data_IF_479518509041
#
_entry.id   IF_479518509041
#
_cell.length_a   1.000
_cell.length_b   1.000
_cell.length_c   1.000
_cell.angle_alpha   90.00
_cell.angle_beta   90.00
_cell.angle_gamma   90.00
#
_symmetry.space_group_name_H-M   'P 1'
#
loop_
_entity.id
_entity.type
_entity.pdbx_description
1 polymer ?
#
# COMPACT_ATOMS: atom_id res chain seq x y z
N UNK A 1 -6.80 -4.79 6.96
CA UNK A 1 -5.99 -6.08 6.40
C UNK A 1 -6.11 -6.90 5.45
N UNK A 2 -5.54 -6.07 4.24
CA UNK A 2 -5.75 -6.44 2.76
C UNK A 2 -5.03 -7.62 2.01
N UNK A 3 -4.20 -7.83 2.55
CA UNK A 3 -3.19 -8.49 1.65
C UNK A 3 -2.67 -9.61 2.60
N UNK A 4 -3.41 -10.77 2.05
CA UNK A 4 -3.08 -12.53 2.54
C UNK A 4 -2.94 -11.89 3.92
N UNK A 5 -3.46 -10.79 5.08
CA UNK A 5 -3.34 -11.56 6.56
C UNK A 5 -4.98 -11.86 6.73
N UNK A 6 -4.84 -13.12 7.36
CA UNK A 6 -6.14 -13.62 7.87
C UNK A 6 -5.83 -13.34 9.56
N UNK A 7 -6.64 -12.41 9.72
CA UNK A 7 -6.71 -12.28 10.99
C UNK A 7 -7.84 -13.29 11.57
N UNK A 8 -6.86 -14.71 12.53
CA UNK A 8 -7.47 -15.37 12.92
C UNK A 8 -8.94 -14.82 14.27
N UNK A 9 -9.81 -16.16 14.74
CA UNK A 9 -10.71 -15.66 15.46
C UNK A 9 -10.08 -14.85 16.96
N UNK A 10 -10.66 -13.89 17.56
CA UNK A 10 -9.97 -13.35 18.89
C UNK A 10 -9.45 -12.20 18.34
N UNK A 11 -8.96 -11.59 17.08
CA UNK A 11 -7.77 -10.58 17.12
C UNK A 11 -8.81 -9.58 16.80
N UNK A 12 -9.91 -9.32 16.00
CA UNK A 12 -11.01 -8.99 15.65
C UNK A 12 -11.60 -8.12 16.22
N UNK A 13 -11.28 -6.69 16.30
CA UNK A 13 -11.89 -6.05 17.22
C UNK A 13 -11.13 -6.18 18.59
N UNK A 14 -10.18 -6.44 19.06
CA UNK A 14 -9.23 -6.14 20.24
C UNK A 14 -8.59 -5.44 19.68
N UNK A 15 -7.81 -4.72 21.18
CA UNK A 15 -6.74 -3.60 21.08
C UNK A 15 -5.59 -4.49 21.01
N UNK A 16 -4.81 -4.33 20.17
CA UNK A 16 -3.10 -5.12 19.19
C UNK A 16 -2.04 -4.60 20.74
N UNK A 17 -2.33 -3.33 21.14
CA UNK A 17 -1.05 -2.97 22.25
C UNK A 17 -1.59 -4.29 23.85
N UNK A 18 -2.82 -4.39 23.85
CA UNK A 18 -3.28 -5.14 25.21
C UNK A 18 -2.41 -6.72 24.66
N UNK A 19 -2.58 -6.96 23.38
CA UNK A 19 -2.64 -8.71 23.31
C UNK A 19 -1.04 -8.56 23.10
N UNK A 20 -0.36 -7.70 22.66
CA UNK A 20 1.12 -8.03 22.68
C UNK A 20 1.33 -7.79 24.31
N UNK A 21 1.31 -6.71 24.85
CA UNK A 21 2.04 -6.74 26.18
C UNK A 21 1.57 -8.23 26.65
N UNK A 22 0.20 -8.96 26.76
CA UNK A 22 -0.09 -10.08 27.78
C UNK A 22 0.87 -10.84 26.94
N UNK A 23 0.91 -10.80 26.12
CA UNK A 23 2.16 -11.99 25.03
C UNK A 23 3.46 -12.07 25.65
N UNK A 24 4.08 -10.45 26.00
CA UNK A 24 4.84 -10.27 26.24
C UNK A 24 5.21 -10.95 28.02
N UNK A 25 3.65 -10.79 29.03
CA UNK A 25 3.83 -10.46 30.09
C UNK A 25 4.01 -12.14 30.16
N UNK A 26 3.41 -13.17 29.31
CA UNK A 26 3.39 -14.77 29.44
C UNK A 26 4.81 -15.33 28.83
N UNK A 27 5.87 -14.66 28.30
CA UNK A 27 6.97 -15.03 28.16
C UNK A 27 7.97 -14.53 28.92
N UNK A 28 8.05 -14.14 30.16
CA UNK A 28 8.57 -13.49 30.93
C UNK A 28 9.33 -11.88 30.36
N UNK A 29 8.91 -11.13 29.64
CA UNK A 29 9.35 -10.69 28.82
C UNK A 29 9.19 -8.96 29.44
N UNK A 30 9.72 -8.51 30.10
CA UNK A 30 9.90 -6.66 30.68
C UNK A 30 9.74 -6.00 29.15
N UNK A 31 8.51 -5.62 28.49
CA UNK A 31 8.93 -5.07 27.30
C UNK A 31 8.08 -3.75 27.75
N UNK A 32 8.28 -2.22 27.19
CA UNK A 32 7.06 -1.44 27.39
C UNK A 32 6.86 -1.12 26.13
N UNK A 33 5.30 -0.99 25.70
CA UNK A 33 5.10 -0.51 24.50
C UNK A 33 4.19 0.46 24.23
N UNK A 34 5.51 1.72 24.00
CA UNK A 34 5.24 3.10 23.44
C UNK A 34 4.44 3.43 22.88
N UNK A 35 4.41 2.87 21.07
CA UNK A 35 3.77 3.06 20.46
C UNK A 35 3.28 1.84 19.44
N UNK A 36 1.98 1.98 18.61
CA UNK A 36 2.00 1.19 17.67
C UNK A 36 1.98 1.87 16.23
N UNK A 37 2.91 2.42 15.31
CA UNK A 37 2.32 3.09 13.93
C UNK A 37 2.40 2.57 12.49
N UNK A 38 1.76 2.84 11.54
CA UNK A 38 1.64 2.48 10.37
C UNK A 38 3.32 2.44 9.89
N UNK A 39 2.90 1.84 8.78
CA UNK A 39 4.37 1.62 8.12
C UNK A 39 4.56 3.41 7.32
N UNK A 40 3.90 3.72 6.82
CA UNK A 40 3.94 5.20 5.86
C UNK A 40 4.40 6.04 7.13
N UNK A 41 3.78 6.00 8.08
CA UNK A 41 4.05 7.03 9.23
C UNK A 41 5.26 6.84 10.22
N UNK A 42 5.56 5.44 9.98
CA UNK A 42 7.36 5.27 10.02
C UNK A 42 8.47 5.87 9.20
N UNK A 43 8.11 5.64 8.30
CA UNK A 43 8.70 6.56 7.46
C UNK A 43 8.79 7.38 7.31
N UNK A 44 7.92 8.45 7.75
CA UNK A 44 7.74 10.01 7.80
C UNK A 44 8.56 10.09 9.05
N UNK A 45 8.36 9.65 9.95
CA UNK A 45 9.10 10.01 11.13
C UNK A 45 10.67 9.78 11.34
N UNK A 46 10.98 8.26 10.84
CA UNK A 46 12.77 8.36 10.32
C UNK A 46 13.06 9.83 9.39
N UNK A 47 12.84 9.79 8.32
CA UNK A 47 12.67 10.83 7.54
C UNK A 47 13.26 12.13 8.10
N UNK A 48 12.06 12.49 8.84
CA UNK A 48 11.88 13.79 9.92
C UNK A 48 12.96 14.03 10.87
N UNK A 49 13.08 13.11 11.61
CA UNK A 49 14.37 12.92 12.84
C UNK A 49 15.43 13.97 12.34
N UNK A 50 16.11 13.48 11.07
CA UNK A 50 17.24 13.82 10.53
C UNK A 50 16.87 14.95 9.24
N UNK A 51 15.71 15.11 8.84
CA UNK A 51 15.34 15.97 7.88
C UNK A 51 13.85 16.92 8.08
N UNK A 52 14.00 18.39 8.93
CA UNK A 52 12.31 18.17 9.84
C UNK A 52 11.78 19.13 8.86
N UNK A 53 12.13 19.54 7.96
CA UNK A 53 11.49 20.10 7.14
C UNK A 53 10.55 19.04 6.17
N UNK A 54 10.51 17.33 6.31
CA UNK A 54 10.02 16.53 6.09
C UNK A 54 8.35 16.66 6.57
N UNK A 55 7.77 16.37 4.75
CA UNK A 55 5.92 16.74 5.41
C UNK A 55 5.09 15.46 5.15
N UNK A 56 6.10 14.66 4.47
CA UNK A 56 5.10 13.39 4.06
C UNK A 56 6.35 12.16 3.55
N UNK A 57 5.50 10.84 3.83
CA UNK A 57 5.63 9.85 3.40
C UNK A 57 5.21 9.00 2.37
N UNK A 58 6.01 8.73 1.13
CA UNK A 58 5.32 7.88 0.30
C UNK A 58 6.13 6.06 0.38
N UNK A 59 4.73 5.63 0.47
CA UNK A 59 5.35 4.18 0.55
C UNK A 59 4.59 3.84 -0.90
N UNK A 60 5.61 3.02 -1.78
CA UNK A 60 4.99 2.41 -3.29
C UNK A 60 6.17 0.90 -3.20
N UNK A 61 5.09 0.02 -2.93
CA UNK A 61 5.56 -1.35 -3.02
C UNK A 61 4.76 -1.80 -3.62
N UNK A 62 4.45 -3.23 -2.66
CA UNK A 62 3.76 -3.74 -2.47
C UNK A 62 1.98 -3.65 -2.58
N UNK A 63 1.98 -2.13 -1.94
CA UNK A 63 0.78 -1.65 -1.81
C UNK A 63 1.45 -0.21 -1.91
N UNK A 64 0.18 0.92 -2.01
CA UNK A 64 0.55 2.16 -1.93
C UNK A 64 -0.44 3.21 -0.46
N UNK A 65 0.59 3.68 -0.18
CA UNK A 65 0.01 4.54 1.09
C UNK A 65 1.30 6.12 1.37
N UNK A 66 0.12 6.81 1.81
CA UNK A 66 0.97 8.33 2.12
C UNK A 66 0.92 8.53 3.67
N UNK A 67 2.00 8.91 4.62
CA UNK A 67 1.28 9.78 5.76
C UNK A 67 1.98 11.04 5.39
N UNK A 68 0.85 11.64 6.29
CA UNK A 68 1.43 13.55 6.42
C UNK A 68 1.43 14.19 7.45
N UNK A 69 2.11 15.11 7.52
CA UNK A 69 2.19 16.09 8.81
C UNK A 69 1.61 17.00 8.43
N UNK A 70 0.48 17.46 9.50
CA UNK A 70 -0.49 18.78 9.34
C UNK A 70 -0.81 19.18 10.44
N UNK A 71 -0.92 20.62 10.53
CA UNK A 71 -1.42 21.29 11.76
C UNK A 71 -2.82 20.31 12.55
N UNK A 72 -3.10 20.58 13.34
CA UNK A 72 -4.55 20.22 14.18
C UNK A 72 -5.53 20.84 13.57
N UNK A 73 -5.01 22.35 13.58
CA UNK A 73 -6.10 22.99 12.98
C UNK A 73 -6.12 22.42 11.42
N UNK A 74 -6.14 21.86 10.87
CA UNK A 74 -6.65 21.56 9.33
C UNK A 74 -7.71 20.31 9.57
N UNK A 75 -7.78 19.38 10.27
CA UNK A 75 -8.32 18.72 10.97
C UNK A 75 -9.66 18.24 11.38
N UNK A 76 -10.73 18.05 11.17
CA UNK A 76 -11.75 17.98 11.96
C UNK A 76 -11.64 17.13 13.47
N UNK A 77 -11.70 18.26 14.60
CA UNK A 77 -12.21 17.86 15.74
C UNK A 77 -12.37 15.71 15.88
N UNK A 78 -13.56 15.66 16.01
CA UNK A 78 -14.31 14.36 15.91
C UNK A 78 -13.39 13.58 15.68
N UNK A 79 -11.85 13.61 14.38
CA UNK A 79 -11.36 12.79 13.93
C UNK A 79 -9.70 12.67 14.87
N UNK A 80 -10.04 13.27 15.88
CA UNK A 80 -9.10 13.04 17.18
C UNK A 80 -9.17 11.93 18.30
N UNK A 81 -10.89 11.74 18.25
CA UNK A 81 -11.60 10.86 19.30
C UNK A 81 -10.90 11.62 20.52
N UNK A 82 -11.49 11.09 21.56
CA UNK A 82 -11.37 11.51 22.61
C UNK A 82 -9.81 11.90 23.71
N UNK A 83 -9.36 12.88 23.85
CA UNK A 83 -7.86 13.40 23.70
C UNK A 83 -7.97 14.35 25.04
N UNK A 84 -7.32 14.12 26.19
CA UNK A 84 -6.59 14.76 27.60
C UNK A 84 -6.89 16.57 27.21
N UNK A 85 -7.19 17.91 27.63
CA UNK A 85 -6.60 18.56 27.36
C UNK A 85 -5.51 19.75 27.14
N UNK A 86 -4.71 18.30 28.04
CA UNK A 86 -3.48 18.45 27.68
C UNK A 86 -2.56 18.50 26.66
N UNK A 87 -3.58 17.32 25.91
CA UNK A 87 -2.84 17.25 24.30
C UNK A 87 -3.72 18.27 22.90
N UNK A 88 -4.55 18.78 23.40
CA UNK A 88 -4.90 20.05 22.80
C UNK A 88 -4.32 21.17 22.64
N UNK A 89 -3.76 21.65 23.73
CA UNK A 89 -2.76 22.84 24.58
C UNK A 89 -1.44 22.74 23.74
N UNK A 90 -1.47 21.23 23.86
CA UNK A 90 0.31 21.23 23.07
C UNK A 90 0.79 20.34 21.66
N UNK A 91 -0.12 19.97 21.34
CA UNK A 91 -0.22 19.66 19.71
C UNK A 91 -0.84 20.76 18.57
N UNK A 92 0.60 20.89 18.33
CA UNK A 92 0.65 22.22 17.17
C UNK A 92 0.28 21.21 15.75
N UNK A 93 1.16 20.32 15.84
CA UNK A 93 0.66 19.14 14.74
C UNK A 93 0.19 17.71 14.54
N UNK A 94 0.27 16.65 13.59
CA UNK A 94 -0.39 15.12 14.03
C UNK A 94 0.07 14.75 12.47
N UNK A 95 0.51 13.33 12.75
CA UNK A 95 0.44 12.67 11.43
C UNK A 95 -0.93 11.92 11.25
N UNK A 96 -0.94 12.04 10.22
CA UNK A 96 -2.50 11.38 9.50
C UNK A 96 -1.87 10.33 8.55
N UNK A 97 -2.39 8.72 8.52
CA UNK A 97 -1.93 7.87 7.77
C UNK A 97 -3.72 7.83 7.30
N UNK A 98 -3.01 8.24 5.47
CA UNK A 98 -3.88 8.65 4.61
C UNK A 98 -5.11 7.99 4.32
N UNK A 99 -4.48 6.29 4.02
CA UNK A 99 -5.25 4.93 3.50
C UNK A 99 -5.23 5.13 2.22
N UNK A 100 -3.95 6.19 0.91
CA UNK A 100 -4.32 6.79 -0.24
C UNK A 100 -4.57 5.91 -0.89
N UNK A 101 -4.30 4.34 -1.11
CA UNK A 101 -5.17 3.52 -1.75
C UNK A 101 -6.76 3.21 -2.31
N UNK A 102 -7.61 4.02 -1.60
CA UNK A 102 -8.72 4.10 -1.46
C UNK A 102 -8.72 5.36 -2.53
N UNK A 103 -8.13 6.43 -3.13
CA UNK A 103 -8.40 7.32 -3.88
C UNK A 103 -8.72 6.84 -4.92
N UNK A 104 -9.65 7.62 -5.81
CA UNK A 104 -10.19 7.92 -7.21
C UNK A 104 -10.99 6.93 -7.25
N UNK A 105 -11.54 6.20 -6.82
CA UNK A 105 -13.09 5.81 -7.02
C UNK A 105 -13.86 6.81 -8.11
N UNK A 106 -14.02 6.25 -9.15
CA UNK A 106 -15.15 6.88 -10.71
C UNK A 106 -13.95 8.12 -11.39
N UNK A 107 -12.89 8.14 -10.50
CA UNK A 107 -11.96 9.42 -11.45
C UNK A 107 -11.18 9.17 -11.88
N UNK A 108 -10.23 7.57 -11.40
CA UNK A 108 -8.91 7.60 -11.80
C UNK A 108 -9.12 7.09 -13.94
N UNK A 109 -8.55 6.95 -14.68
CA UNK A 109 -8.29 6.08 -15.73
C UNK A 109 -8.69 4.73 -15.93
N UNK A 110 -9.17 3.86 -16.22
CA UNK A 110 -9.70 2.63 -16.04
C UNK A 110 -9.56 1.92 -17.53
N UNK A 111 -8.59 0.80 -17.87
CA UNK A 111 -8.60 0.07 -19.08
C UNK A 111 -9.56 -0.92 -18.60
N UNK A 112 -9.32 -1.75 -20.37
CA UNK A 112 -10.24 -3.09 -20.23
C UNK A 112 -9.63 -3.78 -19.30
N UNK A 113 -8.11 -3.69 -19.32
CA UNK A 113 -7.47 -5.16 -18.39
C UNK A 113 -7.93 -4.93 -16.44
N UNK A 114 -7.74 -3.71 -16.66
CA UNK A 114 -8.10 -2.86 -14.97
C UNK A 114 -9.21 -3.73 -14.30
N UNK A 115 -10.59 -3.35 -15.96
CA UNK A 115 -11.54 -4.30 -15.69
C UNK A 115 -11.77 -5.60 -15.48
N UNK A 116 -10.83 -6.59 -16.15
CA UNK A 116 -10.91 -7.95 -15.62
C UNK A 116 -10.13 -8.31 -14.17
N UNK A 117 -8.69 -7.47 -14.02
CA UNK A 117 -8.44 -7.61 -13.13
C UNK A 117 -9.45 -7.50 -11.62
N UNK A 118 -10.36 -6.41 -11.77
CA UNK A 118 -11.21 -6.07 -10.90
C UNK A 118 -12.59 -6.95 -10.82
N UNK A 119 -12.69 -7.57 -12.11
CA UNK A 119 -13.81 -8.66 -12.25
C UNK A 119 -13.13 -10.12 -11.62
N UNK A 120 -12.04 -10.12 -11.20
CA UNK A 120 -11.81 -11.39 -10.36
C UNK A 120 -11.39 -11.11 -9.03
N UNK A 121 -11.16 -10.32 -8.81
CA UNK A 121 -11.13 -9.52 -7.15
C UNK A 121 -11.75 -10.14 -5.98
N UNK A 122 -11.73 -10.75 -4.93
CA UNK A 122 -12.71 -10.36 -4.34
C UNK A 122 -12.69 -9.41 -3.64
N UNK A 123 -12.29 -8.34 -3.85
CA UNK A 123 -12.75 -6.47 -3.29
C UNK A 123 -12.91 -5.73 -4.41
N UNK A 124 -13.58 -5.89 -5.42
CA UNK A 124 -13.42 -5.51 -6.49
C UNK A 124 -12.86 -3.52 -6.51
N UNK A 125 -14.06 -3.47 -4.67
CA UNK A 125 -13.59 -1.55 -5.17
C UNK A 125 -12.96 -1.52 -3.87
N UNK A 126 -12.02 -1.68 -3.32
CA UNK A 126 -11.29 -1.77 -2.41
C UNK A 126 -10.30 -1.09 -2.66
N UNK A 127 -9.78 0.00 -2.37
CA UNK A 127 -7.80 0.05 -2.73
C UNK A 127 -7.87 0.66 -4.39
N UNK A 128 -8.71 1.59 -5.16
CA UNK A 128 -8.45 1.63 -6.57
C UNK A 128 -7.19 1.81 -6.90
N UNK A 129 -6.85 2.95 -5.87
CA UNK A 129 -5.23 3.21 -6.52
C UNK A 129 -4.08 2.20 -6.68
N UNK A 130 -4.37 1.64 -5.35
CA UNK A 130 -3.48 0.20 -5.53
C UNK A 130 -3.32 -0.27 -6.16
N UNK A 131 -4.79 -1.14 -7.06
CA UNK A 131 -4.80 -1.96 -7.87
C UNK A 131 -4.11 -1.39 -8.99
N UNK A 132 -4.07 -0.30 -9.42
CA UNK A 132 -3.54 0.48 -10.19
C UNK A 132 -1.81 0.57 -10.82
N UNK A 133 -1.42 0.74 -9.73
CA UNK A 133 0.14 1.62 -9.29
C UNK A 133 1.22 0.58 -8.41
N UNK A 134 0.39 -0.56 -7.85
CA UNK A 134 1.02 -1.14 -6.89
C UNK A 134 1.73 -2.16 -7.11
N UNK A 135 2.87 -2.50 -6.83
CA UNK A 135 3.69 -3.91 -7.47
C UNK A 135 2.78 -5.10 -7.22
N UNK A 136 2.01 -5.11 -6.27
CA UNK A 136 1.37 -6.39 -6.16
C UNK A 136 0.42 -6.82 -8.01
N UNK A 137 -0.23 -5.48 -8.05
CA UNK A 137 -1.28 -6.13 -9.22
C UNK A 137 -0.52 -5.36 -10.66
N UNK A 138 0.73 -4.51 -10.63
CA UNK A 138 0.81 -3.97 -12.06
C UNK A 138 1.49 -5.48 -13.16
N UNK A 139 2.13 -6.56 -12.50
CA UNK A 139 2.29 -7.50 -12.98
C UNK A 139 1.27 -8.14 -13.70
N UNK A 140 0.05 -8.39 -12.62
CA UNK A 140 -1.25 -9.28 -13.33
C UNK A 140 -1.86 -8.35 -14.52
N UNK A 141 -2.12 -6.55 -14.57
CA UNK A 141 -2.16 -5.98 -15.51
C UNK A 141 -1.28 -6.36 -16.40
N UNK A 142 -0.16 -6.37 -16.55
CA UNK A 142 0.72 -6.66 -17.67
C UNK A 142 0.13 -7.87 -18.67
N UNK A 143 0.53 -9.00 -17.77
CA UNK A 143 -0.14 -10.26 -17.77
C UNK A 143 -1.47 -10.30 -18.67
N UNK A 144 -2.24 -9.46 -18.57
CA UNK A 144 -3.72 -9.16 -19.05
C UNK A 144 -3.18 -8.88 -20.08
N UNK A 145 -2.86 -7.71 -20.44
CA UNK A 145 -2.50 -7.05 -21.14
C UNK A 145 -1.91 -7.68 -22.62
N UNK A 146 -0.57 -8.54 -22.45
CA UNK A 146 0.14 -9.24 -23.05
C UNK A 146 -0.66 -10.67 -23.49
N UNK A 147 -1.40 -10.92 -22.78
CA UNK A 147 -2.54 -11.76 -23.02
C UNK A 147 -3.65 -11.84 -24.65
N UNK A 148 -4.12 -10.41 -24.02
CA UNK A 148 -4.54 -9.31 -25.04
C UNK A 148 -4.07 -9.11 -26.25
N UNK A 149 -2.46 -8.92 -26.12
CA UNK A 149 -1.63 -9.14 -27.50
C UNK A 149 -1.64 -9.82 -28.30
N UNK A 150 -1.69 -10.98 -27.56
CA UNK A 150 -0.91 -12.12 -28.17
C UNK A 150 -2.30 -12.28 -28.94
N UNK A 151 -3.21 -12.59 -28.46
CA UNK A 151 -4.79 -12.90 -29.22
C UNK A 151 -5.25 -12.05 -30.11
N UNK A 152 -4.94 -10.40 -30.13
CA UNK A 152 -5.37 -9.70 -31.10
C UNK A 152 -4.08 -9.30 -32.58
N UNK A 153 -3.12 -10.16 -31.81
CA UNK A 153 -1.76 -9.30 -33.13
C UNK A 153 -1.02 -10.70 -33.54
N UNK A 154 -1.16 -11.85 -32.81
CA UNK A 154 -0.61 -13.35 -33.22
C UNK A 154 0.92 -12.91 -32.69
N UNK A 155 1.14 -12.13 -31.65
CA UNK A 155 2.76 -12.12 -31.36
C UNK A 155 2.75 -13.73 -30.74
N UNK A 156 4.24 -14.12 -30.68
CA UNK A 156 4.84 -15.58 -29.85
C UNK A 156 3.56 -16.57 -30.73
N UNK A 157 3.50 -16.22 -31.87
CA UNK A 157 2.63 -17.15 -32.93
C UNK A 157 0.97 -17.31 -32.89
N UNK A 158 0.55 -16.69 -31.62
CA UNK A 158 -0.81 -16.12 -31.44
C UNK A 158 -1.52 -17.66 -30.32
N UNK A 159 -0.42 -17.96 -29.63
CA UNK A 159 -0.76 -19.00 -28.71
C UNK A 159 0.51 -18.52 -27.69
N UNK A 160 -0.36 -18.50 -26.30
CA UNK A 160 -0.14 -17.91 -24.72
C UNK A 160 1.15 -19.13 -24.28
N UNK A 161 2.19 -18.66 -24.13
CA UNK A 161 2.76 -19.55 -23.11
C UNK A 161 1.84 -20.13 -21.91
N UNK A 162 2.37 -21.29 -21.80
CA UNK A 162 1.75 -21.92 -20.65
C UNK A 162 1.97 -21.29 -19.05
N UNK A 163 2.79 -20.49 -19.13
CA UNK A 163 3.42 -19.49 -18.04
C UNK A 163 2.71 -18.58 -17.51
N UNK A 164 1.86 -17.83 -18.65
CA UNK A 164 1.06 -16.42 -18.74
C UNK A 164 -0.61 -16.98 -18.62
N UNK A 165 -0.54 -17.98 -18.60
CA UNK A 165 -2.17 -18.73 -18.11
C UNK A 165 -2.35 -18.86 -16.79
N UNK A 166 -1.81 -18.55 -15.48
CA UNK A 166 -1.94 -19.11 -14.36
C UNK A 166 -1.48 -17.27 -14.16
N UNK A 167 -3.27 -16.95 -13.36
CA UNK A 167 -2.84 -15.49 -12.83
C UNK A 167 -2.03 -15.14 -11.32
N UNK A 168 -1.36 -13.93 -11.61
CA UNK A 168 -0.68 -13.59 -11.18
C UNK A 168 0.96 -14.17 -11.11
N UNK A 169 1.27 -14.77 -12.22
CA UNK A 169 2.52 -15.26 -12.81
C UNK A 169 3.32 -15.02 -13.47
N UNK A 170 2.95 -13.57 -13.67
CA UNK A 170 3.94 -12.45 -13.90
C UNK A 170 3.92 -11.08 -12.83
N UNK A 171 5.19 -11.27 -12.18
CA UNK A 171 5.34 -10.75 -11.18
C UNK A 171 5.95 -8.63 -11.33
N UNK A 172 5.91 -8.02 -11.17
CA UNK A 172 5.97 -6.51 -11.29
C UNK A 172 7.93 -6.51 -11.42
N UNK A 173 8.60 -7.62 -10.69
CA UNK A 173 10.02 -7.62 -10.09
C UNK A 173 10.53 -8.04 -11.84
N UNK A 174 10.24 -9.23 -12.84
CA UNK A 174 10.14 -9.06 -13.59
C UNK A 174 10.36 -8.43 -14.87
N UNK A 175 9.26 -7.55 -14.65
CA UNK A 175 8.81 -5.87 -15.83
C UNK A 175 9.60 -5.21 -15.43
N UNK A 176 10.01 -4.92 -14.11
CA UNK A 176 11.39 -3.67 -14.05
C UNK A 176 12.58 -4.27 -14.39
N UNK A 177 13.01 -5.55 -14.39
CA UNK A 177 13.83 -6.04 -15.32
C UNK A 177 14.18 -5.99 -16.80
N UNK A 178 12.50 -6.25 -17.14
CA UNK A 178 12.92 -6.00 -18.54
C UNK A 178 13.02 -4.87 -19.20
N UNK A 179 12.45 -3.74 -18.08
CA UNK A 179 12.70 -2.13 -18.45
C UNK A 179 14.10 -1.69 -18.28
N UNK A 180 14.69 -2.41 -17.19
CA UNK A 180 16.20 -1.75 -17.08
C UNK A 180 16.87 -2.62 -18.12
N UNK A 181 16.41 -3.49 -18.85
CA UNK A 181 17.72 -4.12 -19.99
C UNK A 181 16.51 -3.38 -21.18
N UNK A 182 15.87 -2.88 -21.37
CA UNK A 182 15.23 -1.93 -23.02
C UNK A 182 15.51 -0.53 -22.78
N UNK A 183 15.90 0.05 -21.22
CA UNK A 183 16.20 1.79 -21.58
C UNK A 183 17.90 1.39 -21.81
N UNK A 184 18.28 2.55 -22.59
CA UNK A 184 19.52 3.23 -22.96
C UNK A 184 20.02 4.04 -21.95
N UNK A 185 21.12 2.87 -21.43
CA UNK A 185 21.43 3.41 -19.99
C UNK A 185 21.87 5.16 -20.19
N UNK A 186 20.85 5.92 -19.36
CA UNK A 186 20.94 7.31 -19.23
C UNK A 186 22.64 7.30 -19.01
N UNK A 187 23.60 8.43 -20.10
CA UNK A 187 24.77 9.01 -19.46
C UNK A 187 24.83 9.31 -17.95
N UNK A 188 25.73 8.83 -17.33
CA UNK A 188 26.02 9.22 -15.89
C UNK A 188 26.51 10.68 -16.10
N UNK A 189 25.55 11.50 -15.10
CA UNK A 189 25.90 13.39 -15.27
C UNK A 189 27.06 13.07 -14.14
#
# INVERSE_FOLDING_TARGET
MGKGFLANEGLIGEDLGEIIKSACKKQGLHVELSAIVNDSSAALLSEAYTTPSTRFSLILGTGVNIAVHLPVTTIDQPKFGDRPSSWHEKASHVIINTELGMFGHGILPITKWDKALKADHPRPDFQPLEQLVSGYYIGEICRLALLDAISSTGIFGGVPPPSLLTPYSLDTETLSLIEAYASPSLPSS
#
